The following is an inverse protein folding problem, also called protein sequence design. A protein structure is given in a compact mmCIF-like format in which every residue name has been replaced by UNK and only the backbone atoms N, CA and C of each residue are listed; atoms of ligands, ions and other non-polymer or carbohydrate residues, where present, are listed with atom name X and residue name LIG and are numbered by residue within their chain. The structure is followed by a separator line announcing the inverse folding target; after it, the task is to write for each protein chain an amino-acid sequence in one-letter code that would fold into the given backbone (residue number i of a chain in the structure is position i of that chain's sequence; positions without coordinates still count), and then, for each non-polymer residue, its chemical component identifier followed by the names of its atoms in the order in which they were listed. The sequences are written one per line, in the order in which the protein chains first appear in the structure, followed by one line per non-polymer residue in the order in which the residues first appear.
data_IF_384525716477
#
_entry.id   IF_384525716477
#
_cell.length_a   1.000
_cell.length_b   1.000
_cell.length_c   1.000
_cell.angle_alpha   90.00
_cell.angle_beta   90.00
_cell.angle_gamma   90.00
#
_symmetry.space_group_name_H-M   'P 1'
#
loop_
_entity.id
_entity.type
_entity.pdbx_description
1 polymer ?
#
# COMPACT_ATOMS: atom_id res chain seq x y z
N UNK A 1 -11.68 8.73 -13.31
CA UNK A 1 -11.76 7.47 -12.45
C UNK A 1 -11.65 7.73 -10.98
N UNK A 2 -12.05 6.63 -10.35
CA UNK A 2 -12.19 6.49 -8.61
C UNK A 2 -11.40 5.32 -8.04
N UNK A 3 -10.14 5.62 -7.58
CA UNK A 3 -9.28 4.45 -7.26
C UNK A 3 -9.14 4.33 -5.38
N UNK A 4 -9.53 3.42 -5.22
CA UNK A 4 -9.12 2.82 -3.56
C UNK A 4 -7.96 2.64 -3.85
N UNK A 5 -7.40 3.43 -2.46
CA UNK A 5 -5.67 2.58 -1.57
C UNK A 5 -6.56 2.60 -0.78
N UNK A 6 -6.05 0.98 -0.30
CA UNK A 6 -6.16 0.26 0.96
C UNK A 6 -5.23 0.04 1.37
N UNK A 7 -4.65 0.40 3.03
CA UNK A 7 -3.52 0.59 3.54
C UNK A 7 -3.23 -1.20 4.04
N UNK A 8 -2.12 -1.34 4.92
CA UNK A 8 -1.47 -2.26 4.96
C UNK A 8 -1.95 -3.36 5.64
N UNK A 9 -2.90 -4.68 4.65
CA UNK A 9 -3.52 -6.01 5.31
C UNK A 9 -2.72 -6.43 5.87
N UNK A 10 -3.24 -6.30 7.56
CA UNK A 10 -2.33 -7.53 8.27
C UNK A 10 -2.85 -9.05 8.73
N UNK A 11 -2.47 -9.82 8.52
CA UNK A 11 -3.16 -11.42 8.90
C UNK A 11 -4.31 -11.40 8.50
N UNK A 12 -4.73 -12.48 9.26
CA UNK A 12 -6.39 -12.86 8.96
C UNK A 12 -7.51 -11.13 9.72
N UNK A 13 -7.31 -11.05 10.85
CA UNK A 13 -8.19 -10.02 10.66
C UNK A 13 -8.22 -9.00 9.45
N UNK A 14 -7.56 -8.42 9.02
CA UNK A 14 -7.11 -7.61 8.10
C UNK A 14 -7.84 -8.75 6.74
N UNK A 15 -7.61 -9.24 6.42
CA UNK A 15 -8.60 -9.95 5.13
C UNK A 15 -9.95 -10.50 5.58
N UNK A 16 -9.99 -10.42 6.80
CA UNK A 16 -11.78 -10.76 7.11
C UNK A 16 -12.38 -9.39 6.85
N UNK A 17 -11.58 -7.79 7.06
CA UNK A 17 -12.28 -6.70 7.10
C UNK A 17 -12.07 -5.98 5.69
N UNK A 18 -11.42 -6.75 4.71
CA UNK A 18 -11.44 -6.86 3.24
C UNK A 18 -12.46 -7.75 2.76
N UNK A 19 -12.83 -9.14 3.23
CA UNK A 19 -13.54 -9.49 2.55
C UNK A 19 -15.21 -9.13 3.06
N UNK A 20 -15.35 -8.04 3.97
CA UNK A 20 -16.54 -7.97 4.46
C UNK A 20 -17.12 -6.48 4.14
N UNK A 21 -15.85 -5.51 3.86
CA UNK A 21 -16.48 -4.31 3.57
C UNK A 21 -15.48 -3.57 2.11
N UNK A 22 -14.73 -4.54 1.35
CA UNK A 22 -14.54 -3.88 -0.21
C UNK A 22 -15.59 -4.17 -1.40
N UNK A 23 -16.21 -5.02 -0.81
CA UNK A 23 -17.22 -5.26 -2.46
C UNK A 23 -18.55 -4.39 -2.31
N UNK A 24 -18.52 -3.55 -0.92
CA UNK A 24 -19.36 -2.90 -0.42
C UNK A 24 -19.38 -1.53 -0.93
N UNK A 25 -18.01 -1.28 -0.43
CA UNK A 25 -16.99 0.18 -0.89
C UNK A 25 -17.05 -0.08 -2.36
N UNK A 26 -16.63 -0.77 -3.52
CA UNK A 26 -16.95 -0.46 -4.74
C UNK A 26 -18.00 -0.46 -4.99
N UNK A 27 -19.09 -0.82 -4.45
CA UNK A 27 -20.54 -0.73 -4.93
C UNK A 27 -21.09 0.74 -4.70
N UNK A 28 -20.70 1.03 -3.16
CA UNK A 28 -21.35 2.06 -3.13
C UNK A 28 -20.53 3.22 -3.56
N UNK A 29 -19.62 3.34 -3.36
CA UNK A 29 -18.44 4.60 -4.29
C UNK A 29 -18.88 4.55 -5.81
N UNK A 30 -18.46 3.60 -6.52
CA UNK A 30 -18.29 3.63 -7.84
C UNK A 30 -16.83 3.59 -7.93
N UNK A 31 -15.88 2.28 -7.14
CA UNK A 31 -14.27 2.60 -7.55
C UNK A 31 -14.40 1.52 -8.81
N UNK A 32 -13.29 2.77 -9.65
CA UNK A 32 -12.94 2.11 -11.05
C UNK A 32 -12.10 1.35 -10.87
N UNK A 33 -11.24 1.44 -9.83
CA UNK A 33 -9.91 0.24 -9.47
C UNK A 33 -9.28 0.39 -7.59
N UNK A 34 -8.68 -0.54 -7.57
CA UNK A 34 -8.82 -1.27 -6.42
C UNK A 34 -7.08 -1.51 -6.02
N UNK A 35 -6.29 -0.92 -5.12
CA UNK A 35 -5.03 -0.67 -4.62
C UNK A 35 -4.64 -1.47 -3.62
N UNK A 36 -4.04 -2.35 -2.94
CA UNK A 36 -3.88 -2.76 -1.52
C UNK A 36 -2.51 -3.13 -1.40
N UNK A 37 -2.04 -3.12 -0.19
CA UNK A 37 -0.78 -2.97 0.62
C UNK A 37 -0.94 -4.37 1.18
N UNK A 38 -0.21 -5.36 0.41
CA UNK A 38 -0.43 -6.81 1.98
C UNK A 38 0.87 -7.64 2.41
N UNK A 39 2.13 -6.57 2.55
CA UNK A 39 3.25 -7.16 2.81
C UNK A 39 3.01 -7.41 4.23
N UNK A 40 1.57 -7.39 4.75
CA UNK A 40 1.64 -7.98 6.09
C UNK A 40 0.81 -9.40 6.05
N UNK A 41 0.26 -9.83 5.07
CA UNK A 41 -0.70 -10.46 4.74
C UNK A 41 -0.91 -11.90 5.40
N UNK A 42 0.52 -11.98 5.52
CA UNK A 42 0.29 -13.88 5.66
C UNK A 42 1.38 -13.77 7.15
N UNK A 43 -0.02 -13.55 8.21
CA UNK A 43 0.41 -14.10 9.60
C UNK A 43 1.19 -12.76 10.14
N UNK A 44 1.12 -11.64 9.16
CA UNK A 44 1.65 -10.15 9.90
C UNK A 44 2.92 -9.98 9.19
N UNK A 45 3.25 -10.77 8.59
CA UNK A 45 4.58 -11.01 7.91
C UNK A 45 4.48 -11.32 6.70
N UNK A 46 5.02 -10.85 5.70
CA UNK A 46 5.10 -11.29 4.26
C UNK A 46 3.18 -11.62 3.49
N UNK A 47 3.56 -12.38 2.37
CA UNK A 47 2.31 -12.93 1.72
C UNK A 47 2.42 -14.27 0.87
N UNK A 48 1.36 -15.01 0.94
CA UNK A 48 1.77 -16.40 0.39
C UNK A 48 0.98 -16.49 -0.88
N UNK A 49 0.90 -17.47 -1.86
CA UNK A 49 0.44 -17.31 -3.41
C UNK A 49 -0.91 -17.43 -3.01
N UNK A 50 -1.51 -18.39 -2.37
CA UNK A 50 -2.47 -18.45 -1.66
C UNK A 50 -3.73 -17.91 -1.14
N UNK A 51 -2.62 -16.46 -0.45
CA UNK A 51 -3.22 -15.47 0.25
C UNK A 51 -3.27 -14.14 -0.65
N UNK A 52 -2.63 -14.14 -1.78
CA UNK A 52 -2.39 -13.04 -2.81
C UNK A 52 -3.64 -13.33 -3.90
N UNK A 53 -3.95 -14.30 -4.24
CA UNK A 53 -5.51 -15.05 -4.81
C UNK A 53 -6.40 -15.24 -4.23
N UNK A 54 -6.54 -15.14 -2.84
CA UNK A 54 -7.77 -14.77 -2.50
C UNK A 54 -8.20 -13.24 -2.23
N UNK A 55 -6.95 -12.47 -1.93
CA UNK A 55 -7.13 -11.03 -1.93
C UNK A 55 -7.67 -10.59 -3.28
N UNK A 56 -7.08 -11.01 -4.49
CA UNK A 56 -7.36 -10.90 -5.75
C UNK A 56 -8.91 -11.31 -5.92
N UNK A 57 -9.12 -12.34 -5.64
CA UNK A 57 -10.72 -12.75 -5.60
C UNK A 57 -11.80 -11.30 -5.37
N UNK A 58 -10.83 -10.93 -4.03
CA UNK A 58 -11.64 -9.86 -3.30
C UNK A 58 -12.39 -8.54 -4.10
N UNK A 59 -11.24 -8.40 -5.40
CA UNK A 59 -11.69 -7.32 -6.12
C UNK A 59 -10.53 -6.25 -5.74
N UNK A 60 -9.51 -6.65 -5.69
CA UNK A 60 -8.33 -5.72 -5.55
C UNK A 60 -7.76 -6.52 -6.83
N UNK A 61 -7.05 -4.97 -7.69
CA UNK A 61 -6.58 -4.76 -9.26
C UNK A 61 -5.22 -5.59 -8.88
N UNK A 62 -4.52 -4.44 -7.86
CA UNK A 62 -3.28 -4.56 -8.08
C UNK A 62 -2.37 -4.42 -6.05
N UNK A 63 -1.57 -5.50 -6.04
CA UNK A 63 -1.00 -5.68 -4.59
C UNK A 63 0.17 -4.87 -4.45
N UNK A 64 0.23 -3.74 -3.44
CA UNK A 64 1.56 -3.40 -3.62
C UNK A 64 2.10 -4.40 -2.17
N UNK A 65 3.27 -3.87 -1.49
CA UNK A 65 4.39 -4.30 -0.82
C UNK A 65 5.16 -3.86 0.08
N UNK A 66 5.86 -4.18 0.99
CA UNK A 66 7.03 -3.28 1.44
C UNK A 66 7.85 -4.00 2.31
N UNK A 67 8.80 -3.90 3.55
CA UNK A 67 10.05 -4.53 3.59
C UNK A 67 9.99 -5.43 3.81
N UNK A 68 8.64 -6.45 4.44
CA UNK A 68 8.53 -7.57 4.62
C UNK A 68 7.75 -8.87 3.55
N UNK A 69 8.27 -7.89 2.22
CA UNK A 69 7.71 -9.18 1.05
C UNK A 69 8.64 -10.18 0.77
N UNK A 70 9.65 -10.32 1.62
CA UNK A 70 10.57 -11.29 1.80
C UNK A 70 10.00 -12.55 2.65
N UNK A 71 9.02 -12.51 3.48
CA UNK A 71 9.41 -12.93 5.13
C UNK A 71 8.83 -14.08 4.69
N UNK A 72 8.16 -14.25 3.89
CA UNK A 72 7.25 -15.90 2.89
C UNK A 72 8.26 -15.79 2.02
N UNK A 73 8.89 -17.68 2.46
CA UNK A 73 10.06 -18.05 1.29
C UNK A 73 9.46 -17.88 0.16
N UNK A 74 8.26 -18.79 0.03
CA UNK A 74 7.18 -19.46 -1.16
C UNK A 74 7.45 -17.37 -2.42
N UNK A 75 6.97 -16.51 -0.99
CA UNK A 75 6.91 -14.64 -1.96
C UNK A 75 8.04 -14.64 -3.49
N UNK A 76 9.22 -15.35 -3.10
CA UNK A 76 10.51 -15.40 -4.31
C UNK A 76 9.77 -15.97 -5.40
N UNK A 77 9.19 -17.07 -5.02
CA UNK A 77 9.01 -17.88 -6.50
C UNK A 77 6.94 -17.67 -6.87
N UNK A 78 6.28 -16.64 -6.15
CA UNK A 78 5.32 -16.12 -5.92
C UNK A 78 5.65 -14.98 -7.03
N UNK A 79 5.84 -14.36 -6.86
CA UNK A 79 6.30 -12.62 -7.21
C UNK A 79 6.68 -12.91 -8.75
N UNK A 80 7.42 -13.95 -8.74
CA UNK A 80 7.79 -13.83 -10.74
C UNK A 80 6.49 -14.62 -11.28
N UNK A 81 5.34 -14.98 -10.95
CA UNK A 81 4.17 -15.24 -11.44
C UNK A 81 2.97 -14.62 -11.77
N UNK A 82 3.17 -13.46 -10.45
CA UNK A 82 2.09 -12.95 -10.40
C UNK A 82 2.55 -11.53 -11.07
N UNK A 83 2.39 -11.03 -11.96
CA UNK A 83 2.98 -9.67 -11.96
C UNK A 83 2.07 -8.30 -11.34
N UNK A 84 1.05 -8.47 -11.20
CA UNK A 84 0.08 -7.46 -9.98
C UNK A 84 0.57 -7.77 -8.76
N UNK A 85 1.61 -8.55 -7.95
CA UNK A 85 2.42 -8.47 -6.78
C UNK A 85 3.49 -7.51 -7.45
N UNK A 86 3.33 -6.34 -6.94
CA UNK A 86 5.09 -5.06 -6.71
C UNK A 86 5.78 -5.40 -5.60
N UNK A 87 6.93 -5.43 -5.74
CA UNK A 87 7.52 -5.41 -4.61
C UNK A 87 8.40 -3.63 -4.68
N UNK A 88 8.43 -3.40 -3.81
CA UNK A 88 9.81 -2.28 -4.04
C UNK A 88 10.45 -1.71 -4.97
N UNK A 89 10.48 -0.43 -6.21
CA UNK A 89 11.20 -0.05 -7.05
C UNK A 89 12.71 -0.29 -6.76
N UNK A 90 12.65 0.82 -5.87
CA UNK A 90 14.28 0.61 -5.21
C UNK A 90 15.34 -0.43 -4.55
N UNK A 91 14.63 -1.58 -4.62
CA UNK A 91 15.43 -3.01 -4.86
C UNK A 91 16.80 -2.95 -5.18
N UNK A 92 17.69 -3.59 -4.77
CA UNK A 92 18.85 -3.78 -6.07
C UNK A 92 18.57 -4.68 -7.50
N UNK A 93 19.34 -3.97 -7.96
CA UNK A 93 19.13 -4.72 -9.68
C UNK A 93 19.60 -6.08 -9.48
N UNK A 94 18.89 -7.19 -10.02
CA UNK A 94 18.86 -8.49 -10.23
C UNK A 94 17.47 -9.43 -9.06
N UNK A 95 17.19 -8.09 -8.17
CA UNK A 95 15.60 -8.81 -7.40
C UNK A 95 14.04 -9.17 -8.52
N UNK A 96 13.43 -10.11 -7.66
CA UNK A 96 12.52 -10.54 -8.55
C UNK A 96 11.44 -9.98 -8.45
N UNK A 97 10.61 -9.75 -9.64
CA UNK A 97 9.49 -9.49 -9.85
C UNK A 97 9.31 -7.61 -9.95
N UNK A 98 8.04 -7.26 -10.12
CA UNK A 98 8.55 -5.78 -10.55
C UNK A 98 8.06 -5.08 -9.57
N UNK A 99 8.67 -3.43 -9.83
CA UNK A 99 8.45 -2.62 -9.21
C UNK A 99 7.45 -1.33 -9.86
N UNK A 100 6.76 -1.69 -10.42
CA UNK A 100 5.83 -0.89 -11.38
C UNK A 100 5.15 -1.77 -12.47
N UNK A 101 3.65 -1.37 -12.80
CA UNK A 101 3.16 -1.98 -13.57
C UNK A 101 1.70 -0.86 -14.09
N UNK A 102 1.44 -0.70 -15.46
CA UNK A 102 0.47 -0.34 -16.21
C UNK A 102 -0.87 -1.41 -16.49
N UNK A 103 -1.84 -0.79 -15.74
CA UNK A 103 -3.09 -1.83 -15.78
C UNK A 103 -4.49 -1.41 -16.81
N UNK A 104 -5.24 -2.13 -17.00
CA UNK A 104 -6.49 -1.09 -17.80
C UNK A 104 -7.56 -1.43 -16.62
N UNK A 105 -8.23 -0.40 -15.85
CA UNK A 105 -9.67 -0.23 -15.52
C UNK A 105 -10.83 -0.64 -16.31
N UNK A 106 -11.97 -1.57 -16.15
CA UNK A 106 -13.07 -1.47 -16.73
C UNK A 106 -13.32 -1.33 -17.52
N UNK A 107 -13.37 0.05 -17.26
CA UNK A 107 -13.56 1.00 -18.50
C UNK A 107 -12.64 1.22 -19.89
N UNK A 108 -11.59 0.61 -19.61
CA UNK A 108 -10.31 0.98 -20.46
C UNK A 108 -9.32 2.33 -20.51
N UNK A 109 -9.49 3.04 -19.37
CA UNK A 109 -8.58 4.10 -19.04
C UNK A 109 -7.12 3.21 -18.52
N UNK A 110 -6.62 3.42 -18.21
CA UNK A 110 -4.86 3.00 -18.05
C UNK A 110 -4.76 3.85 -16.85
N UNK A 111 -3.92 2.95 -15.88
CA UNK A 111 -3.01 3.67 -14.32
C UNK A 111 -1.77 2.83 -14.24
N UNK A 112 -1.06 3.56 -13.72
CA UNK A 112 0.23 3.50 -13.56
C UNK A 112 0.26 3.04 -11.93
N UNK A 113 1.23 1.77 -11.36
CA UNK A 113 0.99 1.80 -10.04
C UNK A 113 2.41 2.07 -9.85
N UNK A 114 3.20 2.62 -9.22
CA UNK A 114 4.46 2.63 -8.49
C UNK A 114 5.08 1.84 -7.11
N UNK A 115 5.78 1.29 -6.71
CA UNK A 115 6.12 0.93 -5.20
C UNK A 115 7.25 1.54 -4.96
N UNK A 116 7.90 2.09 -4.03
CA UNK A 116 8.94 2.59 -3.00
C UNK A 116 8.48 1.57 -2.05
N UNK A 117 10.48 2.04 -1.78
CA UNK A 117 10.11 1.68 0.06
C UNK A 117 11.41 3.00 0.44
N UNK A 118 11.08 3.87 2.19
CA UNK A 118 11.71 4.33 2.39
C UNK A 118 13.40 3.61 2.73
N UNK A 119 14.31 4.88 3.88
CA UNK A 119 15.28 4.59 4.02
C UNK A 119 15.58 4.96 5.28
N UNK A 120 14.85 6.12 5.64
CA UNK A 120 15.23 6.35 7.17
C UNK A 120 14.50 5.55 8.61
N UNK A 121 15.37 4.86 9.04
CA UNK A 121 14.72 3.95 10.05
C UNK A 121 14.46 2.66 9.40
N UNK A 122 14.56 2.19 8.38
CA UNK A 122 14.28 1.28 7.62
C UNK A 122 15.54 0.49 6.81
N UNK A 123 15.53 -0.49 6.14
CA UNK A 123 16.46 -1.04 5.34
C UNK A 123 17.11 -0.59 4.44
N UNK A 124 18.83 -0.46 4.28
CA UNK A 124 19.51 0.41 3.59
C UNK A 124 19.19 0.10 1.81
N UNK A 125 18.20 0.05 1.17
CA UNK A 125 17.53 -0.08 -0.34
C UNK A 125 18.08 1.36 -1.15
N UNK A 126 18.63 1.01 -2.31
CA UNK A 126 18.92 1.73 -3.74
C UNK A 126 17.96 3.26 -3.38
N UNK A 127 18.12 4.47 -3.54
CA UNK A 127 17.51 5.63 -3.55
C UNK A 127 16.14 5.99 -3.87
N UNK A 128 14.99 6.08 -3.24
CA UNK A 128 13.57 5.83 -3.76
C UNK A 128 13.36 7.11 -4.42
N UNK A 129 14.25 8.01 -4.43
CA UNK A 129 13.65 9.47 -5.23
C UNK A 129 14.08 9.07 -6.49
N UNK A 130 15.48 8.44 -6.61
CA UNK A 130 16.30 8.17 -8.41
C UNK A 130 15.53 6.87 -9.15
N UNK A 131 15.02 6.01 -8.01
CA UNK A 131 14.32 5.25 -8.51
C UNK A 131 12.71 5.74 -9.46
N UNK A 132 12.52 6.19 -8.36
CA UNK A 132 10.76 7.12 -9.06
C UNK A 132 11.25 8.08 -10.16
N UNK A 133 12.19 8.71 -10.17
CA UNK A 133 12.92 9.46 -11.36
C UNK A 133 13.11 8.41 -12.81
N UNK A 134 13.59 7.43 -12.12
CA UNK A 134 13.57 6.26 -13.66
C UNK A 134 12.25 5.67 -13.96
N UNK A 135 11.40 5.19 -13.08
CA UNK A 135 10.02 4.30 -13.67
C UNK A 135 8.73 5.43 -13.94
N UNK A 136 9.06 6.93 -13.35
CA UNK A 136 7.64 7.49 -13.60
C UNK A 136 7.73 7.68 -15.29
N UNK A 137 8.90 7.93 -16.33
CA UNK A 137 8.83 8.26 -17.16
C UNK A 137 8.31 7.30 -18.31
N UNK A 138 8.76 6.16 -17.77
CA UNK A 138 8.19 5.03 -18.20
C UNK A 138 6.88 4.67 -18.39
N UNK A 139 6.25 4.69 -17.04
CA UNK A 139 4.97 4.70 -16.85
C UNK A 139 3.92 5.61 -17.64
N UNK A 140 4.56 7.11 -18.40
CA UNK A 140 4.00 8.20 -18.38
C UNK A 140 4.08 8.16 -19.98
N UNK A 141 4.54 6.96 -20.33
CA UNK A 141 4.41 6.66 -21.79
C UNK A 141 3.15 6.40 -22.70
N UNK A 142 2.81 5.62 -21.08
CA UNK A 142 1.73 5.03 -21.62
C UNK A 142 0.17 5.65 -21.04
N UNK A 143 0.01 6.10 -19.89
CA UNK A 143 -0.41 7.04 -19.02
C UNK A 143 -0.19 7.81 -17.97
N UNK A 144 -0.93 9.21 -17.93
CA UNK A 144 -0.68 10.39 -16.90
C UNK A 144 -1.19 10.24 -15.49
N UNK A 145 -2.26 8.98 -15.57
CA UNK A 145 -2.86 8.35 -13.62
C UNK A 145 -1.83 7.49 -13.15
N UNK A 146 -0.99 8.16 -12.10
CA UNK A 146 -0.15 7.43 -11.63
C UNK A 146 -0.10 6.96 -9.95
N UNK A 147 -0.17 6.58 -9.39
CA UNK A 147 -0.23 6.05 -7.96
C UNK A 147 1.07 5.51 -7.83
N UNK A 148 1.41 6.23 -6.67
CA UNK A 148 2.64 5.70 -6.20
C UNK A 148 2.52 5.36 -4.15
N UNK A 149 2.57 3.96 -4.25
CA UNK A 149 2.67 3.61 -3.02
C UNK A 149 4.36 4.40 -2.36
N UNK A 150 4.31 4.78 -1.42
CA UNK A 150 5.55 5.05 -0.72
C UNK A 150 6.05 4.42 1.06
N UNK A 151 6.45 3.45 1.04
CA UNK A 151 6.28 2.86 2.12
C UNK A 151 7.37 2.63 2.66
N UNK A 152 7.28 3.78 3.81
CA UNK A 152 8.31 4.28 4.90
C UNK A 152 8.26 4.67 5.96
N UNK A 153 8.66 4.98 6.96
CA UNK A 153 9.22 5.16 8.47
C UNK A 153 8.89 6.49 8.69
N UNK A 154 9.58 7.43 8.02
CA UNK A 154 10.25 8.69 8.64
C UNK A 154 9.11 9.72 7.60
N UNK A 155 8.26 9.86 8.46
CA UNK A 155 7.34 11.02 7.87
C UNK A 155 8.08 12.08 6.71
N UNK A 156 9.14 12.87 7.20
CA UNK A 156 9.97 13.79 6.07
C UNK A 156 10.12 13.19 5.05
N UNK A 157 10.80 12.09 4.83
CA UNK A 157 10.74 11.03 4.43
C UNK A 157 9.37 10.75 3.04
N UNK A 158 8.43 10.65 3.13
CA UNK A 158 7.06 10.87 2.95
C UNK A 158 6.90 12.01 2.31
N UNK A 159 6.99 13.00 3.27
CA UNK A 159 6.74 14.37 2.77
C UNK A 159 7.27 14.95 1.88
N UNK A 160 8.47 14.57 1.34
CA UNK A 160 9.83 14.88 0.68
C UNK A 160 9.67 14.33 -0.76
N UNK A 161 8.68 12.87 -0.48
CA UNK A 161 8.42 12.39 -1.86
C UNK A 161 7.29 12.93 -2.39
N UNK A 162 6.74 13.37 -1.85
CA UNK A 162 5.28 14.23 -1.81
C UNK A 162 5.38 15.11 -2.89
N UNK A 163 6.37 16.26 -2.44
CA UNK A 163 6.75 17.21 -3.01
C UNK A 163 7.05 17.01 -4.32
N UNK A 164 8.59 16.19 -3.97
CA UNK A 164 9.49 15.70 -5.27
C UNK A 164 8.65 15.31 -6.26
N UNK A 165 7.22 14.68 -6.43
CA UNK A 165 6.56 14.61 -7.01
C UNK A 165 4.85 15.21 -7.61
N UNK A 166 5.33 16.24 -6.78
CA UNK A 166 3.59 17.10 -6.86
C UNK A 166 3.89 17.40 -8.32
N UNK A 167 2.91 17.31 -9.25
CA UNK A 167 2.23 17.48 -10.50
C UNK A 167 2.83 16.67 -11.63
N UNK A 168 3.82 15.83 -11.00
CA UNK A 168 4.18 14.28 -12.04
C UNK A 168 3.67 13.38 -12.32
N UNK A 169 2.74 13.14 -11.17
CA UNK A 169 1.78 11.74 -10.87
C UNK A 169 0.58 11.97 -10.18
N UNK A 170 -0.55 11.21 -9.79
CA UNK A 170 -1.41 11.49 -9.44
C UNK A 170 -1.40 11.55 -8.06
N UNK A 171 -0.98 10.65 -7.64
CA UNK A 171 -1.11 10.62 -6.08
C UNK A 171 0.52 9.99 -5.19
N UNK A 172 0.78 10.35 -4.10
CA UNK A 172 1.59 9.69 -3.35
C UNK A 172 1.40 9.52 -2.15
N UNK A 173 0.80 8.01 -1.75
CA UNK A 173 0.68 7.78 -0.99
C UNK A 173 1.71 6.74 0.33
N UNK A 174 1.58 7.26 1.35
CA UNK A 174 2.23 6.48 2.38
C UNK A 174 1.64 5.44 3.36
N UNK A 175 2.36 4.36 3.48
CA UNK A 175 2.34 3.37 3.79
C UNK A 175 3.18 2.81 5.03
N UNK A 176 3.53 1.37 5.95
CA UNK A 176 4.39 1.02 6.83
C UNK A 176 3.97 1.40 8.11
N UNK A 177 3.36 2.95 8.51
CA UNK A 177 4.04 3.26 9.79
C UNK A 177 2.23 2.76 11.24
N UNK A 178 1.16 2.20 9.88
CA UNK A 178 -0.33 1.23 10.15
C UNK A 178 -1.17 2.37 11.00
N UNK A 179 -0.26 3.70 11.53
CA UNK A 179 -1.91 4.40 11.83
C UNK A 179 -1.92 5.61 10.92
N UNK A 180 -3.46 5.34 10.39
CA UNK A 180 -4.10 6.32 9.43
C UNK A 180 -3.72 8.39 9.60
N UNK A 181 -3.41 8.57 9.02
CA UNK A 181 -2.69 10.21 9.09
C UNK A 181 -4.12 11.01 8.86
N UNK A 182 -4.30 12.34 9.26
CA UNK A 182 -5.33 13.33 8.87
C UNK A 182 -4.74 14.47 8.59
N UNK A 183 -3.54 14.13 7.02
CA UNK A 183 -2.90 15.48 6.61
C UNK A 183 -3.04 15.21 4.72
N UNK A 184 -4.33 14.59 4.77
CA UNK A 184 -4.76 14.16 3.01
C UNK A 184 -5.07 15.60 2.70
N UNK A 185 -4.68 15.50 1.22
CA UNK A 185 -4.55 16.61 0.96
C UNK A 185 -4.21 16.53 -1.06
N UNK A 186 -4.37 17.59 -1.60
CA UNK A 186 -4.10 17.91 -3.12
C UNK A 186 -3.13 18.75 -2.98
N UNK A 187 -1.99 18.55 -3.44
CA UNK A 187 -0.85 19.52 -3.33
C UNK A 187 -0.72 20.45 -4.15
N UNK A 188 -0.18 21.45 -4.69
CA UNK A 188 -0.34 23.09 -5.26
C UNK A 188 -0.52 22.24 -6.90
N UNK A 189 0.05 21.72 -7.25
CA UNK A 189 0.12 20.86 -8.91
C UNK A 189 -0.88 19.92 -9.39
N UNK A 190 -1.27 19.56 -8.42
CA UNK A 190 -2.65 18.31 -7.91
C UNK A 190 -2.28 16.92 -8.22
N UNK A 191 -1.35 16.57 -7.40
CA UNK A 191 -0.90 15.72 -6.68
C UNK A 191 -1.40 15.06 -5.20
N UNK A 192 -2.79 14.49 -5.39
CA UNK A 192 -2.70 14.00 -3.77
C UNK A 192 -1.76 13.49 -3.00
N UNK A 193 -1.82 13.92 -1.30
CA UNK A 193 -1.23 13.05 -0.67
C UNK A 193 -1.19 12.69 0.56
N UNK A 194 -1.23 11.69 1.21
CA UNK A 194 -1.38 11.26 2.87
C UNK A 194 0.03 10.76 3.07
N UNK A 195 0.36 11.34 4.68
CA UNK A 195 1.71 10.49 4.75
C UNK A 195 1.72 9.12 5.31
N UNK A 196 0.15 8.30 5.89
CA UNK A 196 0.08 7.15 5.98
C UNK A 196 -1.64 6.74 6.01
N UNK A 197 -1.62 5.84 5.03
CA UNK A 197 -3.06 5.50 5.05
C UNK A 197 -3.82 4.43 6.50
N UNK A 198 -2.85 3.96 7.19
CA UNK A 198 -2.77 2.99 8.13
C UNK A 198 -3.37 1.66 7.60
N UNK A 199 -3.49 0.64 8.70
CA UNK A 199 -3.27 -0.66 8.77
C UNK A 199 -4.93 -1.17 8.23
N UNK A 200 -4.69 -1.57 7.61
CA UNK A 200 -6.72 -3.04 7.66
C UNK A 200 -5.84 -4.08 8.54
N UNK A 201 -6.55 -4.23 9.62
CA UNK A 201 -5.73 -5.32 10.70
C UNK A 201 -6.95 -5.55 11.89
N UNK A 202 -5.90 -5.74 12.99
CA UNK A 202 -7.04 -5.84 14.03
C UNK A 202 -7.20 -4.64 15.00
N UNK A 203 -8.26 -3.93 15.34
CA UNK A 203 -8.03 -2.74 16.35
C UNK A 203 -7.33 -2.72 17.64
N UNK A 204 -7.86 -3.75 18.18
CA UNK A 204 -7.12 -3.81 19.72
C UNK A 204 -6.08 -4.32 19.47
N UNK A 205 -5.19 -3.74 19.24
CA UNK A 205 -3.87 -4.36 19.11
C UNK A 205 -2.68 -3.22 19.11
N UNK A 206 -1.37 -3.66 19.17
CA UNK A 206 -0.05 -2.45 18.70
C UNK A 206 0.44 -2.93 17.44
N UNK A 207 0.45 -1.91 16.48
CA UNK A 207 0.27 -2.21 15.40
C UNK A 207 0.43 -3.37 14.58
N UNK A 208 -0.92 -4.05 14.77
CA UNK A 208 -1.50 -5.38 14.24
C UNK A 208 -0.76 -6.70 15.46
N UNK A 209 -0.09 -6.18 16.24
CA UNK A 209 0.30 -7.54 17.24
C UNK A 209 -0.05 -7.39 18.26
N UNK A 210 -0.42 -8.54 19.38
CA UNK A 210 -1.39 -9.12 20.20
C UNK A 210 -0.01 -8.08 21.68
N UNK A 211 -0.90 -7.16 22.41
CA UNK A 211 -1.05 -6.22 23.21
C UNK A 211 0.50 -6.10 24.05
N UNK A 212 0.19 -7.72 24.60
CA UNK A 212 0.88 -8.07 25.81
C UNK A 212 2.58 -8.24 25.48
N UNK A 213 2.63 -9.04 24.00
CA UNK A 213 3.86 -9.14 23.69
C UNK A 213 4.77 -7.90 23.00
N UNK A 214 4.09 -6.63 22.50
CA UNK A 214 4.93 -5.52 22.81
C UNK A 214 4.98 -4.89 23.97
N UNK A 215 4.54 -4.75 24.80
CA UNK A 215 4.66 -4.38 26.12
C UNK A 215 5.24 -4.79 26.65
N UNK A 216 5.53 -6.01 26.78
CA UNK A 216 6.88 -6.93 27.56
C UNK A 216 8.23 -6.73 26.82
N UNK A 217 8.12 -6.51 25.49
CA UNK A 217 9.07 -6.62 24.71
C UNK A 217 10.06 -4.88 25.15
N UNK A 218 8.98 -3.99 25.32
CA UNK A 218 9.53 -2.59 26.15
C UNK A 218 9.84 -2.87 27.39
N UNK A 219 9.15 -3.60 28.48
CA UNK A 219 9.50 -3.58 29.63
C UNK A 219 10.93 -4.57 30.03
N UNK A 220 11.04 -4.92 29.15
CA UNK A 220 12.39 -6.35 29.69
C UNK A 220 13.42 -6.19 28.35
N UNK A 221 13.34 -5.19 27.13
CA UNK A 221 14.01 -5.88 26.02
C UNK A 221 14.36 -7.35 25.65
N UNK A 222 13.90 -8.12 26.51
CA UNK A 222 13.86 -9.50 25.98
C UNK A 222 13.14 -9.24 24.82
N UNK A 223 14.06 -10.39 23.47
CA UNK A 223 12.85 -10.75 21.90
C UNK A 223 11.78 -11.72 22.38
N UNK A 224 10.62 -11.37 22.13
CA UNK A 224 9.47 -12.00 22.17
C UNK A 224 8.97 -12.40 20.68
N UNK A 225 8.14 -13.23 19.95
CA UNK A 225 7.59 -13.75 18.93
C UNK A 225 6.68 -12.99 19.08
N UNK A 226 6.50 -12.25 17.89
CA UNK A 226 5.21 -11.98 17.49
C UNK A 226 4.07 -12.31 16.72
N UNK A 227 2.57 -12.78 17.38
CA UNK A 227 1.57 -13.05 17.14
C UNK A 227 0.60 -12.09 16.45
N UNK A 228 0.06 -12.11 15.39
CA UNK A 228 -0.95 -11.12 15.16
C UNK A 228 -2.22 -10.85 16.22
N UNK A 229 -2.62 -10.09 16.35
CA UNK A 229 -3.93 -9.85 17.48
C UNK A 229 -4.82 -10.61 16.35
N UNK A 230 -6.14 -10.54 17.41
CA UNK A 230 -7.30 -11.56 17.00
C UNK A 230 -8.49 -10.16 17.46
N UNK A 231 -10.00 -10.63 16.99
CA UNK A 231 -10.50 -9.66 17.56
C UNK A 231 -11.08 -8.81 16.03
N UNK A 232 -12.24 -7.90 16.20
CA UNK A 232 -12.79 -6.90 15.67
C UNK A 232 -11.39 -6.31 14.74
N UNK A 233 -11.80 -6.34 13.40
CA UNK A 233 -10.63 -5.42 12.40
C UNK A 233 -11.07 -3.58 11.99
N UNK A 234 -9.79 -3.49 11.70
CA UNK A 234 -10.46 -1.83 10.67
C UNK A 234 -10.04 -2.73 9.32
N UNK A 235 -10.84 -1.49 8.66
CA UNK A 235 -10.12 -1.06 7.27
C UNK A 235 -9.87 0.53 7.21
N UNK A 236 -8.43 0.61 7.17
CA UNK A 236 -8.31 1.70 6.82
C UNK A 236 -7.88 2.01 4.91
N UNK A 237 -8.52 3.13 4.58
CA UNK A 237 -8.47 3.19 2.97
C UNK A 237 -8.44 4.53 2.89
N UNK A 238 -7.75 5.04 1.60
CA UNK A 238 -8.30 6.19 0.77
C UNK A 238 -9.05 6.20 -0.63
N UNK A 239 -9.78 7.45 -0.68
CA UNK A 239 -10.81 7.36 -2.30
C UNK A 239 -9.80 8.16 -2.56
N UNK A 240 -9.36 8.32 -3.76
CA UNK A 240 -8.66 8.78 -4.97
C UNK A 240 -9.90 9.66 -6.26
N UNK A 241 -10.25 10.77 -6.39
CA UNK A 241 -10.69 11.14 -7.56
C UNK A 241 -9.84 11.55 -8.25
N UNK A 242 -9.59 10.97 -9.79
CA UNK A 242 -8.52 11.52 -10.72
C UNK A 242 -9.46 11.84 -11.80
N UNK A 243 -8.80 12.81 -12.08
CA UNK A 243 -9.11 13.34 -14.01
C UNK A 243 -8.34 12.51 -15.00
N UNK A 244 -8.93 11.22 -15.25
CA UNK A 244 -8.18 10.06 -16.48
C UNK A 244 -7.40 10.83 -17.76
N UNK A 245 -7.92 12.28 -17.93
CA UNK A 245 -7.37 12.74 -19.18
C UNK A 245 -6.26 13.40 -18.60
N UNK A 246 -5.99 14.39 -17.88
CA UNK A 246 -4.98 14.82 -16.83
C UNK A 246 -3.88 14.63 -15.72
N UNK A 247 -4.45 13.26 -15.46
CA UNK A 247 -3.31 12.72 -14.63
C UNK A 247 -4.06 13.40 -12.95
N UNK A 248 -4.25 14.39 -13.09
CA UNK A 248 -4.52 15.77 -11.91
C UNK A 248 -5.61 14.85 -11.04
N UNK A 249 -5.18 14.76 -9.61
CA UNK A 249 -6.32 14.15 -8.63
C UNK A 249 -7.39 15.68 -8.21
N UNK A 250 -8.94 15.57 -8.06
CA UNK A 250 -9.59 16.39 -7.49
C UNK A 250 -9.82 16.10 -6.36
N UNK A 251 -9.64 15.12 -5.99
CA UNK A 251 -9.84 14.83 -4.45
C UNK A 251 -8.99 13.66 -3.74
N UNK A 252 -9.01 13.67 -2.38
CA UNK A 252 -8.45 12.79 -1.71
C UNK A 252 -9.37 12.11 -0.30
N UNK A 253 -9.80 11.56 0.05
CA UNK A 253 -11.16 11.18 1.16
C UNK A 253 -10.20 10.03 1.71
N UNK A 254 -9.79 10.17 3.27
CA UNK A 254 -9.74 8.90 3.81
C UNK A 254 -11.07 8.41 4.78
N UNK A 255 -11.01 6.60 4.96
CA UNK A 255 -12.38 6.15 5.65
C UNK A 255 -11.42 5.32 6.42
N UNK A 256 -12.10 4.99 7.77
CA UNK A 256 -11.98 3.93 8.45
C UNK A 256 -13.14 3.54 9.07
N UNK A 257 -13.82 2.41 8.98
CA UNK A 257 -14.62 1.37 9.36
C UNK A 257 -14.45 0.01 10.08
N UNK A 258 -14.97 -0.42 10.94
CA UNK A 258 -14.90 -2.04 11.78
C UNK A 258 -15.56 -2.40 11.48
N UNK A 259 -15.55 -3.93 11.91
CA UNK A 259 -15.76 -5.07 10.94
C UNK A 259 -15.50 -6.32 12.00
N UNK A 260 -16.52 -6.70 12.85
CA UNK A 260 -16.89 -8.05 13.72
C UNK A 260 -16.46 -9.21 13.52
#
# INVERSE_FOLDING_TARGET
MKVLFIGDIVGKPGRKAIREGLPDLISKLKVDFVIANAENAAGGFGITKSIGEEIFTLGVDVLTSGNHIWDKKEAVTYIVKESRLLRPANYPHGVPGFGAIVMNTPSGEKIGILNLSGRVFMNPLDCPFKAAQREIPLLKEETGVIVVDMHAEATSEKAAMGWFLDGEVSAVIGTHTHVQTADERILPNGTAFISDVGMTGPVDSIIGVKKDQIINKFLTHIPVRFETAKGEAMLSCVVLEINAKTGVSTSIQRLQMTFE
#
